data_IF_884922903917
#
_entry.id   IF_884922903917
#
_cell.length_a   1.000
_cell.length_b   1.000
_cell.length_c   1.000
_cell.angle_alpha   90.00
_cell.angle_beta   90.00
_cell.angle_gamma   90.00
#
_symmetry.space_group_name_H-M   'P 1'
#
loop_
_entity.id
_entity.type
_entity.pdbx_description
1 polymer ?
#
# COMPACT_ATOMS: atom_id res chain seq x y z
N UNK A 1 -4.40 10.16 -23.63
CA UNK A 1 -3.26 10.78 -23.36
C UNK A 1 -2.97 9.68 -21.81
N UNK A 2 -2.21 8.59 -21.65
CA UNK A 2 -1.33 7.98 -20.55
C UNK A 2 -0.35 8.43 -19.99
N UNK A 3 -1.13 8.48 -18.46
CA UNK A 3 0.21 9.60 -17.67
C UNK A 3 1.52 8.31 -17.95
N UNK A 4 2.30 8.64 -18.38
CA UNK A 4 4.22 8.11 -18.27
C UNK A 4 3.82 6.90 -16.88
N UNK A 5 4.10 5.77 -16.96
CA UNK A 5 4.95 5.28 -15.51
C UNK A 5 5.81 5.56 -15.71
N UNK A 6 5.84 6.56 -14.95
CA UNK A 6 7.44 7.48 -14.14
C UNK A 6 7.92 6.44 -12.99
N UNK A 7 9.24 5.68 -13.35
CA UNK A 7 9.99 5.36 -12.18
C UNK A 7 10.24 6.70 -10.97
N UNK A 8 9.29 6.06 -9.93
CA UNK A 8 9.66 6.73 -8.46
C UNK A 8 10.40 8.01 -8.40
N UNK A 9 12.08 7.84 -8.76
CA UNK A 9 12.82 8.65 -8.72
C UNK A 9 12.74 10.40 -9.52
N UNK A 10 11.66 10.23 -10.73
CA UNK A 10 11.17 10.56 -11.26
C UNK A 10 10.27 12.52 -10.78
N UNK A 11 9.53 11.84 -9.92
CA UNK A 11 8.46 12.15 -8.99
C UNK A 11 8.84 13.27 -7.89
N UNK A 12 8.69 14.90 -8.45
CA UNK A 12 8.93 15.57 -7.05
C UNK A 12 8.25 15.67 -5.54
N UNK A 13 7.07 15.12 -6.29
CA UNK A 13 6.68 14.55 -5.07
C UNK A 13 7.38 13.10 -4.30
N UNK A 14 7.55 12.12 -4.97
CA UNK A 14 7.77 11.06 -4.39
C UNK A 14 9.47 10.97 -3.51
N UNK A 15 10.06 12.36 -3.79
CA UNK A 15 11.68 12.50 -3.15
C UNK A 15 11.89 12.57 -2.09
N UNK A 16 11.14 12.23 -0.79
CA UNK A 16 10.86 11.77 0.20
C UNK A 16 11.56 10.78 0.84
N UNK A 17 10.78 9.44 -0.90
CA UNK A 17 11.21 8.14 -0.31
C UNK A 17 13.04 7.83 -0.45
N UNK A 18 13.71 8.59 -1.34
CA UNK A 18 15.03 8.32 -0.86
C UNK A 18 15.85 8.17 0.03
N UNK A 19 14.93 8.38 1.25
CA UNK A 19 15.50 8.54 2.78
C UNK A 19 14.74 6.96 3.70
N UNK A 20 14.36 6.83 2.96
CA UNK A 20 13.58 4.89 3.40
C UNK A 20 13.70 4.10 1.68
N UNK A 21 14.74 3.40 1.68
CA UNK A 21 15.20 2.02 1.39
C UNK A 21 14.22 1.10 1.25
N UNK A 22 12.99 1.06 1.98
CA UNK A 22 12.48 0.10 2.09
C UNK A 22 10.66 0.39 0.96
N UNK A 23 11.14 1.36 0.88
CA UNK A 23 9.92 2.23 0.01
C UNK A 23 10.39 2.24 -1.23
N UNK A 24 11.53 1.88 -1.76
CA UNK A 24 12.17 1.84 -3.34
C UNK A 24 11.43 0.72 -4.39
N UNK A 25 11.17 -0.09 -3.56
CA UNK A 25 10.34 -1.29 -4.40
C UNK A 25 8.55 -0.68 -4.93
N UNK A 26 7.87 -0.80 -5.49
CA UNK A 26 6.70 -0.65 -6.21
C UNK A 26 6.12 0.40 -7.07
N UNK A 27 4.78 0.62 -7.10
CA UNK A 27 4.40 1.65 -7.79
C UNK A 27 4.49 2.65 -7.17
N UNK A 28 4.23 3.87 -8.07
CA UNK A 28 4.13 5.77 -7.36
C UNK A 28 2.94 5.39 -6.84
N UNK A 29 2.52 6.17 -5.91
CA UNK A 29 0.98 6.55 -4.72
C UNK A 29 1.41 7.76 -4.38
N UNK A 30 0.19 8.59 -3.89
CA UNK A 30 0.05 9.35 -3.31
C UNK A 30 0.26 9.46 -1.85
N UNK A 31 0.71 9.54 -0.85
CA UNK A 31 0.82 9.20 0.15
C UNK A 31 -0.15 9.85 1.12
N UNK A 32 -0.70 10.65 0.86
CA UNK A 32 -2.11 11.69 1.37
C UNK A 32 -3.61 10.79 0.72
N UNK A 33 -3.14 10.17 -0.09
CA UNK A 33 -4.89 9.16 -0.35
C UNK A 33 -4.63 7.87 0.32
N UNK A 34 -5.00 7.10 1.10
CA UNK A 34 -5.60 6.50 2.03
C UNK A 34 -4.98 4.86 1.11
N UNK A 35 -6.38 5.38 0.03
CA UNK A 35 -6.48 3.69 -0.69
C UNK A 35 -5.26 3.59 -1.78
N UNK A 36 -4.50 4.34 -2.03
CA UNK A 36 -3.06 4.60 -2.74
C UNK A 36 -2.08 3.95 -1.85
N UNK A 37 -2.28 4.26 -0.76
CA UNK A 37 -1.19 4.18 0.21
C UNK A 37 -1.29 2.50 0.35
N UNK A 38 -2.65 2.10 1.26
CA UNK A 38 -3.20 0.47 1.31
C UNK A 38 -2.72 -0.34 -0.13
N UNK A 39 -3.20 0.36 -1.37
CA UNK A 39 -2.71 -0.58 -2.30
C UNK A 39 -1.44 -0.74 -2.61
N UNK A 40 -0.98 0.03 -2.01
CA UNK A 40 0.31 0.19 -2.44
C UNK A 40 1.32 -0.93 -1.47
N UNK A 41 0.84 -1.21 -0.16
CA UNK A 41 1.39 -1.99 1.18
C UNK A 41 0.89 -3.31 0.81
N UNK A 42 -0.42 -3.32 0.30
CA UNK A 42 -0.67 -4.82 0.14
C UNK A 42 0.23 -5.42 -1.15
N UNK A 43 0.77 -4.60 -2.08
CA UNK A 43 1.03 -5.17 -3.58
C UNK A 43 2.32 -5.68 -2.95
N UNK A 44 2.94 -4.74 -2.08
CA UNK A 44 4.26 -5.68 -1.87
C UNK A 44 4.35 -6.84 -0.62
N UNK A 45 3.32 -7.31 -0.34
CA UNK A 45 3.28 -8.78 -0.03
C UNK A 45 3.65 -10.08 -1.05
N UNK A 46 4.37 -10.71 -0.62
CA UNK A 46 4.58 -12.05 -1.60
C UNK A 46 3.30 -12.49 -1.94
N UNK A 47 3.08 -12.91 -3.20
CA UNK A 47 2.37 -13.13 -4.19
C UNK A 47 1.46 -14.40 -3.81
N UNK A 48 1.39 -15.40 -2.54
CA UNK A 48 0.53 -16.33 -1.72
C UNK A 48 0.22 -15.91 -1.12
N UNK A 49 1.14 -14.89 0.13
CA UNK A 49 0.32 -14.08 1.00
C UNK A 49 -0.67 -13.02 1.19
N UNK A 50 -0.03 -12.31 -0.43
CA UNK A 50 -1.12 -11.00 -0.79
C UNK A 50 -2.58 -11.94 -1.27
N UNK A 51 -2.74 -13.15 -2.04
CA UNK A 51 -3.74 -13.81 -2.13
C UNK A 51 -4.16 -14.16 -1.63
N UNK A 52 -4.13 -14.87 -0.39
CA UNK A 52 -4.78 -15.10 0.68
C UNK A 52 -5.42 -13.80 1.52
N UNK A 53 -5.03 -13.16 1.79
CA UNK A 53 -5.16 -11.53 2.04
C UNK A 53 -6.33 -11.03 1.69
N UNK A 54 -6.37 -11.15 0.18
CA UNK A 54 -7.13 -10.44 -0.42
C UNK A 54 -8.41 -11.13 -0.61
N UNK A 55 -7.95 -12.41 -1.01
CA UNK A 55 -9.59 -13.89 -1.12
C UNK A 55 -10.33 -13.42 0.78
N UNK A 56 -9.16 -13.12 2.16
CA UNK A 56 -9.92 -12.92 2.99
C UNK A 56 -10.78 -11.49 3.27
N UNK A 57 -10.17 -10.38 2.78
CA UNK A 57 -11.05 -9.28 2.39
C UNK A 57 -12.18 -9.01 1.24
N UNK A 58 -12.69 -9.87 0.53
CA UNK A 58 -13.54 -9.90 -0.06
C UNK A 58 -14.71 -11.07 0.58
N UNK A 59 -14.26 -11.83 0.84
CA UNK A 59 -14.87 -13.34 1.61
C UNK A 59 -15.78 -13.34 3.11
N UNK A 60 -14.73 -11.99 4.02
CA UNK A 60 -15.43 -12.08 5.42
C UNK A 60 -15.19 -13.11 6.11
N UNK A 61 -14.21 -13.54 6.07
CA UNK A 61 -13.59 -14.68 7.82
C UNK A 61 -14.25 -15.60 7.42
N UNK A 62 -14.46 -16.27 5.67
CA UNK A 62 -14.53 -18.27 5.84
C UNK A 62 -12.55 -18.74 5.33
N UNK A 63 -11.98 -18.67 6.35
CA UNK A 63 -10.87 -19.03 6.25
C UNK A 63 -10.63 -20.94 6.02
N UNK A 64 -11.41 -21.83 5.91
CA UNK A 64 -11.90 -23.31 5.35
C UNK A 64 -11.92 -22.84 3.98
N UNK A 65 -12.91 -22.02 3.16
CA UNK A 65 -13.21 -21.60 2.04
C UNK A 65 -11.98 -21.90 1.70
N UNK A 66 -10.96 -20.61 1.74
CA UNK A 66 -9.77 -19.87 1.35
C UNK A 66 -8.76 -21.02 1.27
N UNK A 67 -8.54 -22.15 2.70
CA UNK A 67 -7.76 -23.19 2.92
C UNK A 67 -8.07 -24.04 1.84
N UNK A 68 -9.35 -24.58 1.20
CA UNK A 68 -9.57 -25.25 -0.03
C UNK A 68 -9.45 -24.83 -1.01
N UNK A 69 -9.56 -23.39 -1.53
CA UNK A 69 -9.44 -22.59 -2.78
C UNK A 69 -8.28 -22.86 -2.76
N UNK A 70 -7.06 -22.66 -1.95
CA UNK A 70 -5.69 -22.39 -2.29
C UNK A 70 -4.91 -23.46 -2.23
N UNK A 71 -5.59 -24.71 -1.85
CA UNK A 71 -4.76 -25.80 -1.72
C UNK A 71 -4.25 -25.88 0.27
N UNK A 72 -4.56 -25.22 0.54
CA UNK A 72 -3.88 -24.88 1.91
C UNK A 72 -4.62 -25.21 3.33
N UNK A 73 -3.66 -25.94 4.50
CA UNK A 73 -4.70 -25.72 5.70
C UNK A 73 -4.84 -24.36 6.41
N UNK A 74 -5.81 -24.51 7.13
CA UNK A 74 -6.30 -23.65 7.89
C UNK A 74 -5.25 -22.63 8.89
N UNK A 75 -4.47 -23.71 9.66
CA UNK A 75 -3.00 -22.91 9.85
C UNK A 75 -2.86 -22.15 8.94
N UNK A 76 -1.98 -22.35 7.68
CA UNK A 76 -1.31 -21.88 6.67
C UNK A 76 -2.03 -20.45 6.22
N UNK A 77 -3.41 -20.72 6.57
CA UNK A 77 -4.21 -19.64 6.06
C UNK A 77 -4.22 -18.74 6.80
N UNK A 78 -4.40 -18.72 8.25
CA UNK A 78 -3.88 -18.02 9.35
C UNK A 78 -2.34 -17.31 9.49
N UNK A 79 -1.96 -18.28 9.16
CA UNK A 79 0.01 -17.80 9.43
C UNK A 79 0.15 -16.26 8.33
N UNK A 80 -0.48 -17.00 6.99
CA UNK A 80 -0.28 -15.71 6.04
C UNK A 80 -0.88 -14.60 6.27
N UNK A 81 -2.00 -14.50 7.00
CA UNK A 81 -3.28 -13.91 6.94
C UNK A 81 -2.32 -12.67 8.59
N UNK A 82 -1.89 -13.39 9.50
CA UNK A 82 -0.77 -12.86 10.43
C UNK A 82 0.85 -12.09 9.63
N UNK A 83 1.01 -12.57 8.87
CA UNK A 83 2.45 -12.15 7.97
C UNK A 83 1.87 -11.01 7.39
N UNK A 84 0.65 -10.98 6.35
CA UNK A 84 0.39 -9.79 6.03
C UNK A 84 -0.40 -8.74 6.49
N UNK A 85 -0.97 -8.79 7.90
CA UNK A 85 -1.29 -7.67 8.69
C UNK A 85 0.11 -7.07 9.06
N UNK A 86 0.72 -7.99 9.43
CA UNK A 86 2.36 -7.60 9.88
C UNK A 86 2.43 -5.99 8.50
N UNK A 87 3.05 -6.48 7.97
CA UNK A 87 4.23 -6.22 6.84
C UNK A 87 3.09 -5.06 6.21
N UNK A 88 1.74 -5.08 6.20
CA UNK A 88 1.01 -3.95 5.80
C UNK A 88 0.91 -2.70 6.59
N UNK A 89 1.00 -2.64 8.01
CA UNK A 89 0.96 -2.18 9.27
C UNK A 89 2.54 -0.67 9.25
N UNK A 90 3.25 -2.42 9.06
CA UNK A 90 4.30 -1.76 8.94
C UNK A 90 4.74 -0.55 8.11
N UNK A 91 4.86 -1.10 6.62
CA UNK A 91 4.52 -0.56 5.43
C UNK A 91 3.63 0.81 5.68
N UNK A 92 2.33 0.62 6.14
CA UNK A 92 0.93 2.09 6.32
C UNK A 92 2.44 3.03 7.60
N UNK A 93 2.85 2.66 8.59
CA UNK A 93 3.05 2.92 9.44
C UNK A 93 4.53 3.88 9.06
N UNK A 94 5.35 3.54 8.34
CA UNK A 94 6.25 3.77 7.75
C UNK A 94 5.98 4.86 6.63
N UNK A 95 4.93 4.89 6.17
CA UNK A 95 4.70 5.99 5.51
C UNK A 95 3.62 7.17 5.89
N UNK A 96 3.13 6.81 6.98
CA UNK A 96 2.57 7.72 7.80
C UNK A 96 3.61 8.75 8.04
N UNK A 97 4.77 7.93 9.48
CA UNK A 97 5.78 8.70 9.91
C UNK A 97 6.53 9.66 8.84
N UNK A 98 6.76 8.94 7.57
CA UNK A 98 7.61 9.76 6.51
C UNK A 98 6.59 10.74 5.47
N UNK A 99 5.23 10.65 5.58
CA UNK A 99 4.60 11.54 4.74
C UNK A 99 4.67 12.87 4.68
N UNK A 100 5.54 13.34 3.38
CA UNK A 100 5.76 14.58 3.67
C UNK A 100 4.49 15.98 3.98
N UNK A 101 4.60 17.05 4.40
CA UNK A 101 3.65 17.79 4.65
C UNK A 101 2.58 18.42 3.66
N UNK A 102 1.90 18.10 3.51
CA UNK A 102 0.78 18.56 2.17
C UNK A 102 1.47 19.39 1.76
N UNK A 103 1.22 19.69 0.19
CA UNK A 103 1.63 21.12 -0.32
C UNK A 103 0.54 21.85 0.08
N UNK A 104 0.79 22.95 0.40
CA UNK A 104 -0.57 24.29 0.98
C UNK A 104 -1.16 24.42 -0.58
N UNK A 105 -2.22 24.31 -0.84
CA UNK A 105 -2.80 24.21 -2.33
C UNK A 105 -2.26 26.05 -2.84
N UNK A 106 -2.35 25.96 -3.85
CA UNK A 106 -1.51 27.47 -4.46
C UNK A 106 -2.91 28.36 -3.58
N UNK A 107 -2.56 29.63 -3.13
CA UNK A 107 -3.03 30.45 -2.24
C UNK A 107 -3.88 31.55 -3.33
N UNK A 108 -4.78 30.78 -3.84
CA UNK A 108 -5.61 31.50 -5.00
C UNK A 108 -6.99 32.25 -3.98
N UNK A 109 -7.03 32.54 -2.39
CA UNK A 109 -7.50 33.52 -2.00
C UNK A 109 -7.06 34.50 -1.69
N UNK A 110 -6.24 34.70 -2.45
CA UNK A 110 -5.46 36.54 -2.38
C UNK A 110 -5.91 37.70 -3.63
N UNK A 111 -6.65 37.25 -4.66
CA UNK A 111 -6.98 38.03 -5.99
C UNK A 111 -8.88 38.03 -5.95
N UNK A 112 -9.04 38.58 -4.50
CA UNK A 112 -10.96 39.37 -4.65
C UNK A 112 -10.62 40.38 -3.49
N UNK A 113 -10.44 41.73 -3.71
CA UNK A 113 -10.37 42.92 -2.67
C UNK A 113 -9.95 44.24 -3.73
#
# INVERSE_FOLDING_TARGET
MTPLRFLWPLSSSQWWRWRHPSLWRGRTFDPHNAGQVMSYAVMRLPTRTRDVFLLNAVKALDYGFIARHMGLSVGEVQAHLARALVEVSRTVDLIERSRPAPRSPPSSELFDA
#
